data_IF_521263282460
#
_entry.id   IF_521263282460
#
_cell.length_a   1.000
_cell.length_b   1.000
_cell.length_c   1.000
_cell.angle_alpha   90.00
_cell.angle_beta   90.00
_cell.angle_gamma   90.00
#
_symmetry.space_group_name_H-M   'P 1'
#
loop_
_entity.id
_entity.type
_entity.pdbx_description
1 polymer ?
#
# COMPACT_ATOMS: atom_id res chain seq x y z
N UNK A 1 20.41 12.18 -21.28
CA UNK A 1 20.97 11.24 -19.68
C UNK A 1 22.46 12.02 -19.15
N UNK A 2 22.72 12.33 -18.37
CA UNK A 2 23.95 11.99 -17.84
C UNK A 2 24.81 10.82 -17.86
N UNK A 3 25.90 10.55 -18.29
CA UNK A 3 26.36 9.16 -18.73
C UNK A 3 27.13 8.90 -17.55
N UNK A 4 27.66 10.18 -16.41
CA UNK A 4 28.22 9.74 -15.54
C UNK A 4 27.98 8.16 -14.44
N UNK A 5 29.27 7.72 -14.72
CA UNK A 5 28.79 6.44 -13.31
C UNK A 5 28.62 6.35 -12.22
N UNK A 6 27.69 6.13 -11.52
CA UNK A 6 27.13 5.79 -9.80
C UNK A 6 28.20 5.00 -9.38
N UNK A 7 28.36 6.29 -8.13
CA UNK A 7 29.50 5.87 -7.19
C UNK A 7 28.96 5.19 -6.11
N UNK A 8 29.83 4.24 -5.72
CA UNK A 8 29.11 3.11 -4.62
C UNK A 8 28.46 3.59 -3.71
N UNK A 9 28.62 4.64 -3.58
CA UNK A 9 27.77 5.66 -2.43
C UNK A 9 26.06 5.36 -2.85
N UNK A 10 26.17 6.04 -3.88
CA UNK A 10 24.83 6.54 -4.88
C UNK A 10 24.34 4.83 -4.43
N UNK A 11 24.55 4.39 -4.93
CA UNK A 11 24.10 2.59 -5.02
C UNK A 11 23.86 1.67 -3.92
N UNK A 12 24.26 1.76 -2.68
CA UNK A 12 24.44 1.78 -1.24
C UNK A 12 23.13 2.32 -0.95
N UNK A 13 22.84 3.76 -1.01
CA UNK A 13 21.66 4.32 -0.94
C UNK A 13 20.31 3.80 -1.27
N UNK A 14 20.57 3.61 -2.74
CA UNK A 14 19.37 3.34 -3.28
C UNK A 14 18.94 1.88 -2.97
N UNK A 15 20.01 0.84 -2.33
CA UNK A 15 20.22 -0.89 -2.03
C UNK A 15 18.77 -0.24 -0.91
N UNK A 16 19.69 0.16 0.09
CA UNK A 16 18.95 0.31 1.48
C UNK A 16 17.41 0.67 1.11
N UNK A 17 16.93 1.41 0.13
CA UNK A 17 15.79 1.73 -0.03
C UNK A 17 14.52 0.61 -0.51
N UNK A 18 15.50 0.41 -2.06
CA UNK A 18 15.20 -1.03 -2.16
C UNK A 18 14.87 -2.26 -0.85
N UNK A 19 15.61 -2.39 -0.30
CA UNK A 19 15.76 -4.03 0.62
C UNK A 19 14.99 -3.62 1.58
N UNK A 20 15.05 -2.37 2.04
CA UNK A 20 13.68 -1.45 2.95
C UNK A 20 12.51 -2.26 3.10
N UNK A 21 11.70 -2.23 2.03
CA UNK A 21 10.75 -2.43 1.10
C UNK A 21 10.90 -4.12 0.93
N UNK A 22 11.71 -4.73 0.26
CA UNK A 22 11.87 -6.34 0.07
C UNK A 22 11.81 -6.39 0.94
N UNK A 23 12.50 -6.46 2.35
CA UNK A 23 12.59 -7.16 3.17
C UNK A 23 11.15 -7.51 4.33
N UNK A 24 10.63 -6.57 3.77
CA UNK A 24 9.30 -6.53 4.48
C UNK A 24 8.24 -7.46 3.29
N UNK A 25 8.40 -7.43 2.38
CA UNK A 25 7.64 -8.72 1.35
C UNK A 25 8.23 -9.72 1.67
N UNK A 26 9.59 -10.17 1.55
CA UNK A 26 10.45 -11.20 1.63
C UNK A 26 10.21 -11.80 2.80
N UNK A 27 9.64 -11.24 4.06
CA UNK A 27 9.39 -12.18 5.16
C UNK A 27 8.07 -12.55 5.65
N UNK A 28 7.33 -12.25 4.44
CA UNK A 28 6.08 -13.32 4.59
C UNK A 28 5.70 -14.10 3.27
N UNK A 29 6.54 -14.34 2.69
CA UNK A 29 6.90 -15.34 1.34
C UNK A 29 6.58 -16.70 2.12
N UNK A 30 5.73 -17.42 1.25
CA UNK A 30 6.43 -18.34 1.38
C UNK A 30 7.48 -19.49 0.96
N UNK A 31 8.29 -20.47 2.04
CA UNK A 31 9.17 -21.24 2.36
C UNK A 31 9.83 -21.39 1.27
N UNK A 32 11.18 -21.25 0.28
CA UNK A 32 11.47 -21.59 -0.97
C UNK A 32 11.11 -20.73 -2.32
N UNK A 33 10.51 -19.79 -2.19
CA UNK A 33 10.70 -18.58 -2.62
C UNK A 33 11.10 -17.89 -3.24
N UNK A 34 11.62 -17.69 -4.39
CA UNK A 34 12.60 -17.56 -5.26
C UNK A 34 12.69 -15.23 -4.63
N UNK A 35 14.15 -14.58 -4.88
CA UNK A 35 14.27 -13.49 -5.02
C UNK A 35 13.03 -12.78 -6.68
N UNK A 36 12.99 -13.58 -7.67
CA UNK A 36 12.14 -12.82 -8.49
C UNK A 36 10.59 -13.49 -8.37
N UNK A 37 10.26 -14.23 -7.59
CA UNK A 37 9.22 -14.14 -6.60
C UNK A 37 8.48 -13.55 -5.77
N UNK A 38 9.84 -12.70 -5.09
CA UNK A 38 9.34 -12.07 -4.17
C UNK A 38 9.38 -10.61 -4.87
N UNK A 39 9.96 -10.13 -5.91
CA UNK A 39 9.98 -9.06 -7.10
C UNK A 39 8.69 -9.01 -7.51
N UNK A 40 7.92 -9.99 -8.14
CA UNK A 40 7.04 -10.03 -8.68
C UNK A 40 5.49 -9.77 -7.85
N UNK A 41 5.63 -10.02 -6.48
CA UNK A 41 4.49 -9.89 -5.65
C UNK A 41 4.79 -8.99 -4.87
N UNK A 42 5.77 -8.14 -4.74
CA UNK A 42 6.07 -6.69 -4.38
C UNK A 42 5.46 -5.61 -5.25
N UNK A 43 5.00 -5.56 -6.73
CA UNK A 43 4.36 -5.60 -7.27
C UNK A 43 2.74 -4.85 -7.06
N UNK A 44 2.44 -6.00 -6.61
CA UNK A 44 0.79 -6.36 -6.64
C UNK A 44 0.53 -5.69 -4.80
N UNK A 45 1.59 -5.86 -4.04
CA UNK A 45 1.26 -5.63 -2.67
C UNK A 45 1.69 -4.12 -3.12
N UNK A 46 2.72 -3.52 -4.02
CA UNK A 46 2.68 -1.47 -3.85
C UNK A 46 1.19 -1.53 -4.54
N UNK A 47 0.55 -1.79 -5.22
CA UNK A 47 -0.57 -1.22 -6.38
C UNK A 47 -1.97 -1.76 -5.19
N UNK A 48 -1.94 -2.73 -4.33
CA UNK A 48 -2.77 -2.60 -3.35
C UNK A 48 -2.91 -1.77 -2.10
N UNK A 49 -1.52 -1.19 -1.48
CA UNK A 49 -1.00 -0.28 -0.55
C UNK A 49 -1.09 1.56 -1.31
N UNK A 50 -1.05 1.74 -2.45
CA UNK A 50 -1.47 2.77 -3.41
C UNK A 50 -3.03 2.77 -3.15
N UNK A 51 -3.80 1.69 -3.49
CA UNK A 51 -5.46 1.70 -3.60
C UNK A 51 -5.83 1.60 -1.98
N UNK A 52 -5.38 1.60 -0.97
CA UNK A 52 -5.63 1.22 0.34
C UNK A 52 -5.03 3.10 1.20
N UNK A 53 -4.41 3.42 0.72
CA UNK A 53 -4.23 5.34 0.47
C UNK A 53 -5.26 5.95 0.17
N UNK A 54 -5.55 5.72 -1.27
CA UNK A 54 -6.57 6.45 -1.53
C UNK A 54 -7.91 6.24 -0.87
N UNK A 55 -8.06 5.26 -1.11
CA UNK A 55 -9.17 4.91 -0.15
C UNK A 55 -9.59 5.64 1.06
N UNK A 56 -8.36 5.43 1.94
CA UNK A 56 -8.69 6.14 3.34
C UNK A 56 -8.46 7.55 3.15
N UNK A 57 -7.68 8.27 2.26
CA UNK A 57 -7.96 9.92 1.72
C UNK A 57 -9.59 10.46 1.57
N UNK A 58 -9.76 9.19 1.28
CA UNK A 58 -11.19 9.44 0.38
C UNK A 58 -12.39 9.44 1.70
N UNK A 59 -12.08 8.37 2.40
CA UNK A 59 -12.89 7.87 3.54
C UNK A 59 -12.78 9.33 4.82
N UNK A 60 -11.35 9.80 4.40
CA UNK A 60 -11.12 10.95 5.83
C UNK A 60 -11.82 12.23 5.41
N UNK A 61 -12.07 12.21 3.51
CA UNK A 61 -12.50 13.53 2.91
C UNK A 61 -14.16 13.25 3.06
N UNK A 62 -14.18 12.11 3.21
CA UNK A 62 -15.89 12.16 3.01
C UNK A 62 -16.72 12.27 4.57
N UNK A 63 -15.84 11.72 5.19
CA UNK A 63 -15.91 12.05 6.95
C UNK A 63 -15.80 13.21 7.05
N UNK A 64 -14.97 14.13 6.85
CA UNK A 64 -14.99 15.60 6.92
C UNK A 64 -15.71 16.49 6.35
N UNK A 65 -16.54 16.27 5.38
CA UNK A 65 -17.81 17.00 4.49
C UNK A 65 -18.85 16.17 5.05
N UNK A 66 -19.18 15.23 6.20
CA UNK A 66 -20.22 15.25 6.32
C UNK A 66 -21.28 13.76 5.63
N UNK A 67 -20.57 13.26 4.60
CA UNK A 67 -21.04 12.43 3.99
C UNK A 67 -21.29 11.47 4.69
N UNK A 68 -21.77 10.92 6.23
CA UNK A 68 -22.10 10.08 6.72
C UNK A 68 -23.05 9.29 5.74
N UNK A 69 -23.33 8.26 4.82
CA UNK A 69 -24.01 7.59 3.82
C UNK A 69 -24.92 6.54 4.99
N UNK A 70 -25.00 6.67 5.81
CA UNK A 70 -26.96 5.46 6.21
C UNK A 70 -26.34 4.51 6.93
N UNK A 71 -26.49 4.82 8.13
CA UNK A 71 -26.91 4.06 9.16
C UNK A 71 -28.23 3.11 9.09
N UNK A 72 -28.66 1.91 8.38
CA UNK A 72 -29.81 1.55 8.24
C UNK A 72 -30.85 1.95 9.15
N UNK A 73 -31.88 2.90 8.37
CA UNK A 73 -32.95 3.25 9.19
C UNK A 73 -33.64 2.02 10.10
N UNK A 74 -34.03 1.85 11.46
CA UNK A 74 -34.76 1.15 11.87
C UNK A 74 -35.99 1.66 11.16
N UNK A 75 -37.11 0.56 10.96
CA UNK A 75 -37.99 0.83 10.76
C UNK A 75 -38.58 1.79 11.72
N UNK A 76 -39.16 2.85 12.18
CA UNK A 76 -39.82 3.41 12.87
C UNK A 76 -41.25 2.35 13.38
N UNK A 77 -41.72 1.55 14.34
CA UNK A 77 -42.68 0.88 14.68
C UNK A 77 -43.77 1.53 14.89
N UNK A 78 -44.66 1.47 14.16
CA UNK A 78 -46.14 2.01 14.61
C UNK A 78 -46.72 1.71 15.77
N UNK A 79 -46.50 2.85 16.57
CA UNK A 79 -47.53 3.05 18.13
C UNK A 79 -49.37 2.98 17.49
N UNK A 80 -49.91 1.78 17.67
CA UNK A 80 -51.19 1.74 17.80
C UNK A 80 -51.66 2.39 19.02
#
# INVERSE_FOLDING_TARGET
MKMDPLSPKEVSEAADLFFEAFNIVDSRMPQGSSVEDTIKIMEQVNKIASKLRSEKEKEERDSRLGFYKGSKALPRASRS
#
